data_IF_396339386841
#
_entry.id   IF_396339386841
#
_cell.length_a   1.000
_cell.length_b   1.000
_cell.length_c   1.000
_cell.angle_alpha   90.00
_cell.angle_beta   90.00
_cell.angle_gamma   90.00
#
_symmetry.space_group_name_H-M   'P 1'
#
loop_
_entity.id
_entity.type
_entity.pdbx_description
1 polymer ?
#
# COMPACT_ATOMS: atom_id res chain seq x y z
N UNK A 1 -8.51 6.16 -4.42
CA UNK A 1 -7.23 5.45 -4.65
C UNK A 1 -6.68 4.68 -3.20
N UNK A 2 -6.05 5.86 -2.61
CA UNK A 2 -5.36 5.44 -1.46
C UNK A 2 -6.35 4.66 -0.41
N UNK A 3 -7.09 4.76 0.00
CA UNK A 3 -7.94 3.65 0.83
C UNK A 3 -7.59 2.12 0.10
N UNK A 4 -8.69 1.76 -1.05
CA UNK A 4 -8.35 1.20 -1.56
C UNK A 4 -7.03 0.29 -2.08
N UNK A 5 -5.54 1.37 -2.07
CA UNK A 5 -4.30 0.53 -2.39
C UNK A 5 -3.90 0.21 -1.29
N UNK A 6 -4.24 0.70 0.13
CA UNK A 6 -3.92 0.54 1.72
C UNK A 6 -4.47 -0.73 1.94
N UNK A 7 -5.82 -0.95 1.70
CA UNK A 7 -6.79 -2.18 1.92
C UNK A 7 -6.08 -3.17 1.28
N UNK A 8 -5.99 -3.16 0.13
CA UNK A 8 -5.06 -4.10 -0.68
C UNK A 8 -3.56 -4.89 -0.13
N UNK A 9 -2.55 -3.79 0.05
CA UNK A 9 -1.86 -3.93 1.53
C UNK A 9 -2.10 -4.90 2.14
N UNK A 10 -2.81 -4.30 2.80
CA UNK A 10 -3.30 -5.19 4.04
C UNK A 10 -3.58 -6.77 4.04
N UNK A 11 -4.62 -7.35 2.81
CA UNK A 11 -4.67 -8.11 2.60
C UNK A 11 -3.55 -8.93 2.25
N UNK A 12 -2.27 -8.24 1.06
CA UNK A 12 -1.15 -9.04 0.99
C UNK A 12 -0.55 -9.40 2.08
N UNK A 13 -0.32 -8.19 2.80
CA UNK A 13 0.32 -9.11 4.48
C UNK A 13 0.01 -10.29 5.09
N UNK A 14 -1.14 -10.16 4.53
CA UNK A 14 -1.97 -11.82 5.53
C UNK A 14 -1.33 -12.56 4.12
N UNK A 15 -1.38 -12.70 3.31
CA UNK A 15 -0.79 -13.41 2.64
C UNK A 15 0.48 -14.25 2.12
N UNK A 16 1.50 -12.55 2.80
CA UNK A 16 2.62 -13.12 2.49
C UNK A 16 3.27 -11.99 3.95
N UNK A 17 3.19 -12.93 5.11
CA UNK A 17 3.82 -11.68 6.14
C UNK A 17 5.31 -12.21 5.74
N UNK A 18 6.40 -12.42 5.73
CA UNK A 18 7.43 -12.30 5.56
C UNK A 18 7.60 -10.84 4.96
N UNK A 19 7.04 -10.87 3.80
CA UNK A 19 6.92 -9.77 3.21
C UNK A 19 6.41 -8.21 3.58
N UNK A 20 5.80 -8.02 4.96
CA UNK A 20 5.07 -7.40 5.69
C UNK A 20 5.78 -6.32 5.48
N UNK A 21 6.81 -5.65 5.81
CA UNK A 21 7.59 -4.59 5.91
C UNK A 21 7.47 -3.93 4.67
N UNK A 22 7.78 -4.43 3.52
CA UNK A 22 7.89 -4.18 2.16
C UNK A 22 6.95 -3.59 1.54
N UNK A 23 5.58 -4.88 1.69
CA UNK A 23 4.29 -4.26 1.28
C UNK A 23 3.50 -3.38 2.04
N UNK A 24 3.33 -3.15 3.27
CA UNK A 24 3.29 -1.62 3.58
C UNK A 24 3.77 -0.98 3.28
N UNK A 25 5.18 -0.35 2.98
CA UNK A 25 6.09 0.40 2.60
C UNK A 25 5.20 0.52 1.53
N UNK A 26 4.83 0.27 0.32
CA UNK A 26 4.66 0.10 -0.95
C UNK A 26 3.23 0.70 -1.32
N UNK A 27 2.90 0.22 -0.21
CA UNK A 27 0.94 1.19 0.31
C UNK A 27 1.18 2.23 0.95
N UNK A 28 2.01 2.84 1.55
CA UNK A 28 2.07 4.11 1.80
C UNK A 28 2.93 4.79 0.69
N UNK A 29 3.86 4.57 0.05
CA UNK A 29 4.25 4.82 -1.18
C UNK A 29 3.16 5.15 -2.19
N UNK A 30 1.99 4.31 -2.57
CA UNK A 30 1.05 4.12 -3.64
C UNK A 30 0.32 5.60 -3.12
N UNK A 31 0.33 6.15 -2.01
CA UNK A 31 -0.56 6.86 -1.05
C UNK A 31 -0.39 7.97 -1.37
N UNK A 32 1.27 8.14 -1.27
CA UNK A 32 2.01 9.72 -1.47
C UNK A 32 1.97 9.75 -2.92
N UNK A 33 1.92 8.88 -4.07
CA UNK A 33 2.32 8.74 -5.52
C UNK A 33 0.48 9.71 -5.79
N UNK A 34 -0.23 9.47 -5.20
CA UNK A 34 -1.82 10.28 -5.58
C UNK A 34 -2.01 11.41 -4.87
N UNK A 35 -0.66 12.19 -3.84
CA UNK A 35 -0.51 13.55 -3.34
C UNK A 35 0.03 14.18 -4.61
N UNK A 36 1.04 13.40 -5.14
CA UNK A 36 1.91 14.52 -6.07
C UNK A 36 1.25 14.22 -7.30
N UNK A 37 0.33 13.40 -7.58
CA UNK A 37 -0.17 13.55 -9.21
C UNK A 37 -1.47 14.09 -9.04
N UNK A 38 -2.20 14.48 -7.70
CA UNK A 38 -3.39 15.50 -7.45
C UNK A 38 -4.61 14.68 -7.84
N UNK A 39 -4.76 13.52 -8.02
CA UNK A 39 -5.70 12.33 -7.99
C UNK A 39 -6.48 11.68 -6.95
#
# INVERSE_FOLDING_TARGET
>A
HSALGWGWALVLTEVDPDRTNFILKRGLDFGHSRLVCNV
#
